data_IF_056029706441
#
_entry.id   IF_056029706441
#
_cell.length_a   1.000
_cell.length_b   1.000
_cell.length_c   1.000
_cell.angle_alpha   90.00
_cell.angle_beta   90.00
_cell.angle_gamma   90.00
#
_symmetry.space_group_name_H-M   'P 1'
#
loop_
_entity.id
_entity.type
_entity.pdbx_description
1 polymer ?
#
# COMPACT_ATOMS: atom_id res chain seq x y z
N UNK A 1 10.16 -9.97 10.00
CA UNK A 1 8.79 -10.01 11.09
C UNK A 1 9.22 -8.59 10.79
N UNK A 2 7.29 -8.14 11.06
CA UNK A 2 7.08 -6.74 10.78
C UNK A 2 7.55 -5.61 12.08
N UNK A 3 8.15 -5.08 11.84
CA UNK A 3 8.83 -3.92 12.88
C UNK A 3 8.38 -2.39 13.37
N UNK A 4 7.58 -2.39 14.45
CA UNK A 4 6.66 -0.81 14.40
C UNK A 4 7.81 0.21 14.61
N UNK A 5 9.21 -0.30 14.89
CA UNK A 5 10.27 1.05 14.97
C UNK A 5 10.91 1.37 13.58
N UNK A 6 10.75 0.67 12.48
CA UNK A 6 11.06 0.44 11.22
C UNK A 6 10.14 1.70 10.35
N UNK A 7 10.36 3.00 10.13
CA UNK A 7 9.55 4.04 9.88
C UNK A 7 10.54 4.91 8.22
N UNK A 8 9.25 4.11 7.44
CA UNK A 8 9.83 4.78 6.00
C UNK A 8 9.02 5.49 5.43
N UNK A 9 9.44 6.62 4.95
CA UNK A 9 9.28 7.83 4.16
C UNK A 9 8.37 7.80 2.61
N UNK A 10 7.73 8.18 2.60
CA UNK A 10 7.18 8.26 1.02
C UNK A 10 7.86 8.40 -0.33
N UNK A 11 8.43 9.25 0.40
CA UNK A 11 9.81 9.80 -0.88
C UNK A 11 10.75 8.85 -1.12
N UNK A 12 11.09 7.93 0.06
CA UNK A 12 12.37 7.34 -0.04
C UNK A 12 12.17 6.30 -1.17
N UNK A 13 11.21 5.72 -1.43
CA UNK A 13 10.78 4.72 -2.51
C UNK A 13 10.88 5.41 -3.72
N UNK A 14 11.21 6.93 -3.97
CA UNK A 14 11.65 7.42 -5.03
C UNK A 14 13.06 7.22 -5.47
N UNK A 15 13.68 7.15 -3.96
CA UNK A 15 15.26 6.90 -4.49
C UNK A 15 15.60 6.34 -5.42
N UNK A 16 16.73 7.15 -5.87
CA UNK A 16 17.16 6.13 -7.15
C UNK A 16 18.52 4.79 -6.44
N UNK A 17 18.48 3.94 -7.17
CA UNK A 17 19.81 3.44 -6.37
C UNK A 17 20.81 4.12 -6.87
N UNK A 18 22.47 3.45 -6.44
CA UNK A 18 23.59 3.77 -6.85
C UNK A 18 23.85 3.90 -7.88
N UNK A 19 24.32 4.87 -8.82
CA UNK A 19 24.59 4.81 -10.45
C UNK A 19 23.12 4.57 -11.29
N UNK A 20 21.54 4.51 -10.85
CA UNK A 20 20.45 4.64 -11.55
C UNK A 20 19.90 5.88 -11.47
N UNK A 21 18.93 6.13 -12.05
CA UNK A 21 18.36 7.67 -12.34
C UNK A 21 16.92 7.05 -12.53
N UNK A 22 15.88 7.76 -11.65
CA UNK A 22 14.41 7.65 -11.81
C UNK A 22 14.53 7.96 -14.10
N UNK A 23 13.66 6.80 -13.98
CA UNK A 23 13.03 6.52 -15.67
C UNK A 23 11.11 7.34 -15.57
N UNK A 24 10.51 6.51 -15.07
CA UNK A 24 9.11 6.81 -15.28
C UNK A 24 8.33 5.78 -14.11
N UNK A 25 7.48 6.26 -13.25
CA UNK A 25 6.55 5.47 -12.80
C UNK A 25 4.99 5.49 -12.84
N UNK A 26 4.19 4.49 -12.72
CA UNK A 26 2.80 4.11 -12.27
C UNK A 26 2.51 4.29 -10.61
N UNK A 27 1.48 5.01 -10.02
CA UNK A 27 1.23 4.74 -9.12
C UNK A 27 -0.29 4.93 -8.86
N UNK A 28 -1.26 3.90 -8.07
CA UNK A 28 -2.80 3.53 -7.74
C UNK A 28 -3.02 4.10 -5.83
N UNK A 29 -4.18 4.52 -5.98
CA UNK A 29 -4.51 4.75 -4.80
C UNK A 29 -5.84 4.80 -4.14
N UNK A 30 -6.47 4.75 -3.78
CA UNK A 30 -8.06 4.41 -3.43
C UNK A 30 -8.64 6.48 -2.81
N UNK A 31 -7.48 6.99 -3.13
CA UNK A 31 -7.41 8.14 -2.52
C UNK A 31 -6.57 8.67 -2.52
N UNK A 32 -6.84 10.11 -2.59
CA UNK A 32 -5.22 11.23 -3.27
C UNK A 32 -5.72 12.57 -2.71
N UNK A 33 -4.34 13.76 -1.79
CA UNK A 33 -4.56 14.48 -2.03
C UNK A 33 -3.37 14.38 -2.56
N UNK A 34 -3.78 16.36 -3.35
CA UNK A 34 -2.85 16.74 -4.43
C UNK A 34 -1.50 17.22 -3.90
N UNK A 35 -1.46 17.81 -2.96
CA UNK A 35 -0.61 18.56 -1.83
C UNK A 35 0.61 17.30 -1.88
N UNK A 36 0.23 16.30 -0.85
CA UNK A 36 0.54 15.07 -0.67
C UNK A 36 1.55 14.54 -2.13
N UNK A 37 0.80 14.33 -2.95
CA UNK A 37 1.38 13.78 -4.30
C UNK A 37 2.39 14.62 -5.37
N UNK A 38 2.23 15.91 -4.57
CA UNK A 38 3.08 16.90 -4.98
C UNK A 38 4.73 16.35 -4.85
N UNK A 39 5.12 16.11 -3.55
CA UNK A 39 6.09 15.69 -2.77
C UNK A 39 6.75 14.71 -3.58
N UNK A 40 6.53 14.28 -4.63
CA UNK A 40 6.97 12.94 -5.16
C UNK A 40 8.05 13.73 -6.35
N UNK A 41 6.98 14.59 -7.15
CA UNK A 41 8.00 15.11 -8.35
C UNK A 41 8.86 16.37 -7.79
N UNK A 42 8.88 16.98 -6.49
CA UNK A 42 9.44 17.59 -6.33
C UNK A 42 10.62 17.21 -5.62
N UNK A 43 10.65 15.80 -4.57
CA UNK A 43 11.63 15.27 -4.53
C UNK A 43 12.77 15.16 -5.53
N UNK A 44 12.01 14.49 -6.48
CA UNK A 44 13.08 13.74 -7.98
C UNK A 44 13.80 14.95 -8.31
N UNK A 45 12.93 16.55 -8.44
CA UNK A 45 13.76 17.49 -9.00
C UNK A 45 14.88 17.56 -8.22
N UNK A 46 14.46 18.28 -6.75
CA UNK A 46 15.82 18.44 -5.86
C UNK A 46 17.03 17.05 -5.66
N UNK A 47 16.62 15.79 -6.01
CA UNK A 47 17.47 14.59 -6.24
C UNK A 47 18.32 14.68 -7.08
N UNK A 48 17.74 15.00 -8.14
CA UNK A 48 18.76 15.00 -9.10
C UNK A 48 19.14 16.77 -9.57
N UNK A 49 19.16 17.53 -8.89
CA UNK A 49 20.11 18.92 -8.70
C UNK A 49 21.44 18.81 -8.33
N UNK A 50 21.96 19.14 -8.89
CA UNK A 50 23.22 19.09 -8.12
C UNK A 50 23.56 20.45 -7.24
N UNK A 51 24.19 20.90 -6.33
CA UNK A 51 24.28 21.45 -5.21
C UNK A 51 24.18 23.09 -5.70
N UNK A 52 24.70 23.59 -7.13
CA UNK A 52 24.70 24.48 -7.75
C UNK A 52 23.80 25.09 -8.78
N UNK A 53 22.96 23.82 -8.91
CA UNK A 53 21.66 24.23 -10.19
C UNK A 53 20.18 24.00 -9.24
N UNK A 54 20.50 24.11 -7.80
CA UNK A 54 19.55 23.90 -7.16
C UNK A 54 18.96 25.79 -6.41
N UNK A 55 19.45 26.45 -7.04
CA UNK A 55 19.72 28.22 -6.88
C UNK A 55 18.55 28.52 -7.86
N UNK A 56 18.45 27.90 -9.03
CA UNK A 56 17.65 28.75 -10.03
C UNK A 56 16.10 28.39 -10.07
N UNK A 57 14.96 29.04 -9.71
CA UNK A 57 13.79 28.86 -9.57
C UNK A 57 13.30 28.27 -10.70
N UNK A 58 13.18 28.83 -12.14
CA UNK A 58 12.59 28.19 -13.22
C UNK A 58 13.25 26.88 -13.49
N UNK A 59 14.74 26.58 -13.18
CA UNK A 59 15.53 25.08 -13.32
C UNK A 59 14.82 24.00 -12.63
N UNK A 60 14.25 24.06 -11.56
CA UNK A 60 13.32 23.26 -10.50
C UNK A 60 12.24 23.58 -11.05
N UNK A 61 11.58 24.58 -11.55
CA UNK A 61 10.12 24.04 -11.98
C UNK A 61 10.18 23.38 -13.33
N UNK A 62 11.27 23.58 -13.79
CA UNK A 62 11.31 22.69 -15.17
C UNK A 62 11.54 21.36 -15.05
N UNK A 63 12.41 21.01 -14.05
CA UNK A 63 12.22 19.62 -13.56
C UNK A 63 11.08 19.17 -13.01
N UNK A 64 10.35 19.96 -12.40
CA UNK A 64 8.59 19.47 -11.70
C UNK A 64 8.04 19.02 -12.68
N UNK A 65 7.78 19.62 -13.85
CA UNK A 65 7.17 19.54 -14.95
C UNK A 65 7.66 17.95 -15.46
N UNK A 66 8.92 18.09 -16.13
CA UNK A 66 9.50 16.80 -16.85
C UNK A 66 8.77 15.58 -15.63
N UNK A 67 9.54 15.77 -14.45
CA UNK A 67 9.16 14.60 -13.22
C UNK A 67 7.40 14.29 -13.76
N UNK A 68 6.67 15.37 -13.43
CA UNK A 68 5.20 15.11 -13.46
C UNK A 68 4.99 14.67 -15.03
N UNK A 69 5.39 14.75 -16.33
CA UNK A 69 5.23 14.31 -17.25
C UNK A 69 5.59 12.76 -17.36
N UNK A 70 6.40 12.43 -16.52
CA UNK A 70 6.76 10.61 -15.93
C UNK A 70 6.31 9.92 -15.59
N UNK A 71 5.55 10.48 -14.32
CA UNK A 71 4.52 9.97 -13.64
C UNK A 71 3.37 9.66 -13.59
N UNK A 72 2.52 8.72 -13.84
CA UNK A 72 1.05 8.56 -14.20
C UNK A 72 0.32 8.03 -12.56
N UNK A 73 -0.70 8.68 -11.81
CA UNK A 73 -1.25 7.96 -10.58
C UNK A 73 -2.71 7.98 -10.93
N UNK A 74 -3.08 6.76 -11.15
CA UNK A 74 -4.54 6.12 -11.29
C UNK A 74 -5.35 6.26 -9.71
N UNK A 75 -6.30 7.08 -9.42
CA UNK A 75 -7.15 7.22 -8.42
C UNK A 75 -8.77 6.69 -8.23
N UNK A 76 -8.93 6.63 -7.44
CA UNK A 76 -10.51 6.14 -7.65
C UNK A 76 -11.28 7.47 -8.05
N UNK A 77 -12.47 7.16 -9.02
CA UNK A 77 -13.27 8.41 -9.16
C UNK A 77 -14.07 8.68 -7.93
N UNK A 78 -13.92 10.26 -8.08
CA UNK A 78 -14.13 10.89 -7.13
C UNK A 78 -13.46 10.56 -5.76
N UNK A 79 -12.79 10.56 -5.57
CA UNK A 79 -11.74 10.33 -4.18
C UNK A 79 -10.38 11.26 -4.48
N UNK A 80 -10.39 12.11 -4.97
CA UNK A 80 -9.42 13.40 -5.07
C UNK A 80 -9.87 14.06 -3.89
N UNK A 81 -9.15 14.34 -2.67
CA UNK A 81 -8.98 15.53 -1.63
C UNK A 81 -8.38 16.78 -2.42
N UNK A 82 -9.19 17.75 -2.85
CA UNK A 82 -8.66 18.87 -2.64
C UNK A 82 -9.33 20.11 -1.84
N UNK A 83 -8.44 20.16 -0.57
CA UNK A 83 -8.65 20.99 0.09
C UNK A 83 -9.69 22.43 -0.07
N UNK A 84 -10.45 23.19 0.44
CA UNK A 84 -11.56 23.85 0.09
C UNK A 84 -10.53 25.15 0.08
N UNK A 85 -9.73 25.18 0.94
CA UNK A 85 -9.21 26.65 1.47
C UNK A 85 -7.45 26.93 0.96
N UNK A 86 -7.32 25.92 0.07
CA UNK A 86 -6.16 26.21 -1.04
C UNK A 86 -6.01 27.51 -1.87
N UNK A 87 -5.06 28.25 -1.61
CA UNK A 87 -4.62 29.45 -2.54
C UNK A 87 -4.33 28.93 -3.72
N UNK A 88 -4.46 29.32 -4.71
CA UNK A 88 -3.75 28.59 -6.48
C UNK A 88 -2.87 28.74 -6.24
N UNK A 89 -2.25 27.61 -6.30
CA UNK A 89 -0.73 27.22 -6.64
C UNK A 89 -0.48 26.66 -8.08
N UNK A 90 0.15 27.42 -8.80
CA UNK A 90 0.78 27.14 -10.51
C UNK A 90 0.75 25.67 -10.05
N UNK A 91 1.35 24.56 -9.51
CA UNK A 91 2.14 23.78 -9.28
C UNK A 91 1.24 22.14 -9.59
N UNK A 92 -0.25 23.47 -8.92
CA UNK A 92 -1.39 22.09 -9.35
C UNK A 92 -1.66 21.75 -10.53
N UNK A 93 -1.13 22.46 -11.53
CA UNK A 93 -1.48 22.53 -13.10
C UNK A 93 -0.52 21.51 -13.62
N UNK A 94 0.71 20.79 -13.18
CA UNK A 94 1.24 20.38 -13.16
C UNK A 94 1.09 18.70 -13.03
N UNK A 95 -0.10 18.62 -11.93
CA UNK A 95 -0.39 16.99 -11.33
C UNK A 95 -2.01 17.36 -12.59
N UNK A 96 -2.58 17.93 -12.97
CA UNK A 96 -3.72 17.14 -13.82
C UNK A 96 -3.71 16.40 -14.90
N UNK A 97 -2.40 16.85 -15.31
CA UNK A 97 -1.79 15.86 -16.55
C UNK A 97 -1.56 14.24 -15.88
N UNK A 98 -0.84 14.59 -14.65
CA UNK A 98 -0.36 13.08 -13.64
C UNK A 98 -1.67 12.00 -13.16
N UNK A 99 -2.75 12.58 -13.02
CA UNK A 99 -3.47 12.36 -12.46
C UNK A 99 -5.14 11.32 -13.69
N UNK A 100 -4.99 10.25 -13.13
CA UNK A 100 -6.24 9.11 -13.44
C UNK A 100 -7.17 9.06 -13.00
N UNK A 101 -8.50 9.30 -13.23
CA UNK A 101 -9.41 8.63 -12.07
C UNK A 101 -9.74 7.51 -12.94
N UNK A 102 -9.84 6.60 -12.18
CA UNK A 102 -9.80 5.19 -12.73
C UNK A 102 -10.80 4.41 -12.00
N UNK A 103 -12.18 3.71 -12.38
CA UNK A 103 -13.30 2.65 -11.58
C UNK A 103 -12.95 1.45 -11.31
N UNK A 104 -13.37 0.42 -10.42
CA UNK A 104 -13.38 -1.28 -10.91
C UNK A 104 -14.18 -1.76 -12.14
N UNK A 105 -13.98 -2.86 -11.98
CA UNK A 105 -14.94 -3.30 -12.99
C UNK A 105 -16.53 -3.21 -11.97
N UNK A 106 -17.77 -3.51 -12.97
CA UNK A 106 -18.76 -3.45 -12.38
C UNK A 106 -19.21 -2.30 -11.57
N UNK A 107 -20.01 -2.77 -9.90
CA UNK A 107 -19.79 -1.61 -9.35
C UNK A 107 -19.25 -1.64 -7.82
N UNK A 108 -18.00 -2.51 -7.85
CA UNK A 108 -16.99 -1.87 -6.83
C UNK A 108 -16.39 -1.24 -6.72
N UNK A 109 -15.35 -1.37 -6.08
CA UNK A 109 -13.98 0.40 -5.85
C UNK A 109 -12.72 -0.20 -6.32
N UNK A 110 -12.43 1.00 -7.20
CA UNK A 110 -11.20 0.68 -7.52
C UNK A 110 -9.94 1.08 -5.94
N UNK A 111 -8.99 0.15 -5.65
CA UNK A 111 -8.61 0.40 -4.03
C UNK A 111 -6.70 -0.27 -4.03
N UNK A 112 -6.62 -0.50 -5.27
CA UNK A 112 -5.04 -0.54 -5.42
C UNK A 112 -4.20 0.10 -4.91
N UNK A 113 -3.03 0.17 -3.66
CA UNK A 113 -2.61 0.81 -3.59
C UNK A 113 -0.91 0.70 -3.81
N UNK A 114 -0.36 1.31 -5.17
CA UNK A 114 1.45 1.08 -5.33
C UNK A 114 1.81 2.14 -5.72
N UNK A 115 3.34 1.90 -5.76
CA UNK A 115 4.15 2.41 -6.94
C UNK A 115 4.49 1.31 -7.45
N UNK A 116 4.85 1.38 -8.98
CA UNK A 116 5.82 0.70 -9.43
C UNK A 116 6.49 1.60 -10.48
N UNK A 117 7.62 1.58 -10.13
CA UNK A 117 8.88 2.33 -10.52
C UNK A 117 9.67 1.88 -11.08
N UNK A 118 10.27 2.51 -12.16
CA UNK A 118 11.30 2.20 -13.25
C UNK A 118 12.78 2.92 -13.04
N UNK A 119 13.72 2.52 -13.43
CA UNK A 119 14.87 3.14 -12.85
C UNK A 119 16.04 2.54 -14.05
N UNK A 120 16.53 3.50 -14.56
CA UNK A 120 17.97 3.53 -15.58
C UNK A 120 19.20 3.83 -15.59
N UNK A 121 19.92 2.86 -15.51
CA UNK A 121 21.55 3.46 -15.72
C UNK A 121 22.00 4.01 -16.85
N UNK A 122 22.17 5.59 -16.86
CA UNK A 122 22.60 5.75 -18.05
C UNK A 122 23.80 5.38 -19.03
N UNK A 123 24.72 4.92 -18.35
CA UNK A 123 25.81 4.23 -18.74
C UNK A 123 25.63 3.57 -19.71
N UNK A 124 25.32 2.16 -18.61
CA UNK A 124 24.78 0.97 -19.33
C UNK A 124 23.80 0.33 -19.86
N UNK A 125 22.72 1.63 -19.76
CA UNK A 125 20.86 0.96 -20.10
C UNK A 125 20.71 -0.25 -19.35
N UNK A 126 20.96 -0.78 -18.39
CA UNK A 126 20.50 -1.19 -17.17
C UNK A 126 18.97 -0.82 -16.60
N UNK A 127 18.19 -1.49 -16.43
CA UNK A 127 17.05 -1.33 -16.04
C UNK A 127 16.98 -2.15 -14.72
N UNK A 128 16.25 -1.05 -13.52
CA UNK A 128 15.47 -2.41 -12.51
C UNK A 128 14.19 -1.36 -11.96
N UNK A 129 13.64 -2.79 -11.81
CA UNK A 129 12.12 -2.03 -11.04
C UNK A 129 12.13 -1.99 -9.60
N UNK A 130 11.31 -0.96 -9.34
CA UNK A 130 10.81 -1.20 -7.60
C UNK A 130 9.41 -1.10 -7.59
N UNK A 131 8.54 -2.24 -6.91
CA UNK A 131 7.35 -1.83 -6.73
C UNK A 131 7.50 -1.68 -5.46
N UNK A 132 6.20 -0.93 -4.88
CA UNK A 132 5.95 -0.86 -3.51
C UNK A 132 4.61 -0.75 -3.49
N UNK A 133 4.26 -1.74 -2.56
CA UNK A 133 2.70 -2.01 -2.28
C UNK A 133 2.23 -1.54 -0.85
N UNK A 134 1.49 -0.79 -0.53
CA UNK A 134 1.17 -0.04 0.36
C UNK A 134 -0.31 -0.18 1.03
N UNK A 135 -0.47 -0.22 1.86
CA UNK A 135 -1.58 -0.30 3.09
C UNK A 135 -2.39 0.81 2.90
N UNK A 136 -2.02 2.04 2.80
CA UNK A 136 -2.55 3.48 2.71
C UNK A 136 -2.51 4.08 1.77
N UNK A 137 -3.52 5.44 1.85
CA UNK A 137 -3.42 6.06 0.85
C UNK A 137 -2.72 7.22 0.75
N UNK A 138 -2.61 8.18 -0.74
CA UNK A 138 -1.40 9.41 -0.85
C UNK A 138 -1.87 10.09 -0.20
N UNK A 139 -2.34 10.30 1.01
CA UNK A 139 -2.65 11.53 1.67
C UNK A 139 -1.68 11.55 2.85
N UNK A 140 -2.32 12.93 3.94
CA UNK A 140 -1.80 13.52 4.70
C UNK A 140 -1.94 12.77 6.25
N UNK A 141 -2.79 11.34 5.97
CA UNK A 141 -2.78 10.56 6.85
C UNK A 141 -1.61 10.14 7.79
N UNK A 142 -1.35 10.28 9.08
CA UNK A 142 -0.62 9.83 9.91
C UNK A 142 -0.38 8.33 10.83
N UNK A 143 -1.38 7.71 10.09
CA UNK A 143 -1.29 6.07 10.39
C UNK A 143 -0.67 5.54 10.64
N UNK A 144 -0.28 4.16 11.72
CA UNK A 144 0.38 3.37 11.53
C UNK A 144 -0.53 2.59 10.08
N UNK A 145 0.65 2.25 9.19
CA UNK A 145 0.38 1.62 7.68
C UNK A 145 1.16 0.36 7.40
N UNK A 146 1.71 -0.59 6.80
CA UNK A 146 2.52 -1.27 6.39
C UNK A 146 2.81 -0.89 4.68
N UNK A 147 3.68 -0.67 4.43
CA UNK A 147 4.50 -0.96 3.40
C UNK A 147 5.64 -1.71 2.75
N UNK A 148 5.63 -2.57 1.52
CA UNK A 148 6.38 -3.59 1.30
C UNK A 148 7.29 -3.13 0.02
N UNK A 149 8.75 -3.01 0.33
CA UNK A 149 9.33 -2.84 -1.40
C UNK A 149 10.07 -4.27 -1.87
N UNK A 150 9.98 -3.88 -3.13
CA UNK A 150 10.48 -5.14 -3.80
C UNK A 150 11.29 -4.58 -4.60
N UNK A 151 12.69 -4.76 -5.09
CA UNK A 151 13.06 -4.33 -5.95
C UNK A 151 13.83 -5.95 -7.03
N UNK A 152 14.05 -5.45 -8.27
CA UNK A 152 13.50 -6.78 -9.49
C UNK A 152 14.38 -6.35 -10.68
N UNK A 153 15.04 -6.90 -11.18
CA UNK A 153 15.98 -6.98 -11.77
C UNK A 153 15.04 -7.73 -13.48
N UNK A 154 15.32 -7.36 -14.55
CA UNK A 154 14.92 -7.49 -15.89
C UNK A 154 15.77 -9.18 -15.87
N UNK A 155 14.82 -10.33 -16.34
CA UNK A 155 15.58 -11.41 -16.71
C UNK A 155 15.06 -12.14 -18.17
N UNK A 156 15.47 -13.14 -18.87
CA UNK A 156 15.13 -13.79 -19.49
C UNK A 156 13.89 -14.50 -19.77
N UNK A 157 13.87 -14.97 -18.78
CA UNK A 157 12.80 -16.39 -18.63
C UNK A 157 11.19 -14.98 -18.23
N UNK A 158 10.10 -15.78 -18.44
CA UNK A 158 9.11 -15.26 -17.84
C UNK A 158 8.87 -15.48 -16.64
N UNK A 159 8.04 -14.22 -16.02
CA UNK A 159 8.01 -14.81 -14.29
C UNK A 159 6.56 -14.48 -14.43
N UNK A 160 5.92 -16.11 -13.90
CA UNK A 160 4.61 -15.96 -14.07
C UNK A 160 3.95 -15.79 -12.49
N UNK A 161 4.60 -15.64 -11.60
CA UNK A 161 4.23 -14.67 -10.76
C UNK A 161 3.83 -13.69 -10.82
N UNK A 162 4.29 -12.69 -11.90
CA UNK A 162 3.92 -11.62 -12.32
C UNK A 162 2.85 -11.16 -12.84
N UNK A 163 1.86 -12.40 -13.31
CA UNK A 163 0.85 -12.56 -14.10
C UNK A 163 -0.21 -11.55 -13.92
N UNK A 164 -0.16 -11.37 -12.52
CA UNK A 164 -1.28 -10.40 -11.98
C UNK A 164 -0.78 -8.86 -12.37
N UNK A 165 0.55 -8.61 -11.68
CA UNK A 165 0.72 -7.39 -11.95
C UNK A 165 0.77 -7.50 -13.53
N UNK A 166 1.22 -7.75 -14.36
CA UNK A 166 1.12 -7.85 -16.18
C UNK A 166 -0.48 -7.70 -16.25
N UNK A 167 -1.47 -8.15 -15.60
CA UNK A 167 -3.07 -7.74 -15.92
C UNK A 167 -3.20 -6.81 -15.59
N UNK A 168 -3.03 -5.94 -14.16
CA UNK A 168 -3.12 -4.84 -13.32
C UNK A 168 -3.12 -3.66 -14.41
N UNK A 169 -1.84 -3.34 -14.71
CA UNK A 169 -1.04 -2.53 -16.03
C UNK A 169 -1.84 -2.51 -17.08
N UNK A 170 -2.21 -3.99 -17.53
CA UNK A 170 -2.94 -3.54 -19.16
C UNK A 170 -4.00 -3.67 -18.83
N UNK A 171 -4.54 -3.42 -17.83
CA UNK A 171 -6.55 -2.72 -17.32
C UNK A 171 -6.32 -1.55 -17.03
N UNK A 172 -4.96 -0.95 -16.34
CA UNK A 172 -5.22 0.59 -15.93
C UNK A 172 -5.73 1.38 -16.94
N UNK A 173 -5.31 1.21 -18.04
CA UNK A 173 -6.02 2.49 -18.79
C UNK A 173 -7.28 2.04 -19.24
N UNK A 174 -7.78 0.81 -19.12
CA UNK A 174 -9.15 0.53 -19.61
C UNK A 174 -10.08 0.90 -18.46
N UNK A 175 -9.73 1.28 -16.89
CA UNK A 175 -10.60 1.40 -16.36
C UNK A 175 -10.44 2.84 -15.87
N UNK A 176 -9.76 3.44 -16.41
CA UNK A 176 -8.91 5.37 -16.66
C UNK A 176 -10.63 5.87 -17.12
N UNK A 177 -11.54 6.79 -16.40
CA UNK A 177 -12.57 7.77 -16.69
C UNK A 177 -12.15 8.69 -17.58
N UNK A 178 -12.43 8.79 -18.47
CA UNK A 178 -12.26 9.69 -19.77
C UNK A 178 -11.26 9.65 -20.77
N UNK A 179 -10.53 10.67 -21.65
CA UNK A 179 -9.68 10.56 -22.20
C UNK A 179 -8.46 10.03 -21.79
N UNK A 180 -7.28 9.70 -22.01
CA UNK A 180 -5.93 9.50 -21.40
C UNK A 180 -5.51 9.98 -22.44
N UNK A 181 -3.98 10.21 -22.38
CA UNK A 181 -3.15 10.84 -23.27
C UNK A 181 -2.47 9.68 -23.65
N UNK A 182 -1.87 9.77 -25.02
CA UNK A 182 -1.21 8.28 -25.43
C UNK A 182 0.18 7.69 -24.85
N UNK A 183 0.94 8.52 -24.85
CA UNK A 183 2.16 8.49 -23.88
C UNK A 183 1.96 7.66 -22.53
N UNK A 184 0.97 8.06 -22.29
CA UNK A 184 0.13 7.12 -20.46
C UNK A 184 -0.18 5.99 -20.87
N UNK A 185 -0.98 5.48 -21.90
CA UNK A 185 -1.31 4.41 -22.77
C UNK A 185 -0.02 3.79 -22.76
N UNK A 186 0.70 4.20 -23.28
CA UNK A 186 2.09 3.48 -23.78
C UNK A 186 3.08 2.91 -22.43
N UNK A 187 3.14 3.98 -21.45
CA UNK A 187 3.75 3.70 -20.58
C UNK A 187 3.31 2.71 -19.88
N UNK A 188 1.70 2.75 -19.40
CA UNK A 188 0.84 1.18 -18.72
C UNK A 188 1.10 -0.09 -19.23
N UNK A 189 1.40 0.32 -20.77
CA UNK A 189 2.03 -1.40 -21.67
C UNK A 189 3.22 -1.64 -21.37
N UNK A 190 3.99 -0.73 -21.34
CA UNK A 190 5.34 -1.10 -21.27
C UNK A 190 5.33 -1.67 -20.01
N UNK A 191 5.33 -1.20 -18.57
CA UNK A 191 5.17 -2.01 -17.84
C UNK A 191 4.35 -3.22 -17.41
N UNK A 192 3.45 -3.46 -18.06
CA UNK A 192 2.97 -4.93 -18.72
C UNK A 192 3.52 -5.50 -18.66
N UNK A 193 4.40 -5.00 -20.37
CA UNK A 193 5.48 -6.46 -21.21
C UNK A 193 6.33 -6.25 -20.12
N UNK A 194 7.28 -5.87 -19.72
CA UNK A 194 8.29 -5.55 -19.01
C UNK A 194 8.45 -5.96 -17.34
N UNK A 195 7.30 -5.80 -16.80
CA UNK A 195 7.06 -6.71 -15.46
C UNK A 195 6.97 -8.50 -16.01
N UNK A 196 6.45 -8.98 -16.86
CA UNK A 196 6.27 -9.91 -17.43
C UNK A 196 8.06 -10.96 -16.95
N UNK A 197 8.67 -10.24 -17.46
CA UNK A 197 10.23 -10.94 -17.34
C UNK A 197 10.94 -10.03 -15.83
N UNK A 198 10.26 -9.73 -14.81
CA UNK A 198 11.14 -9.15 -13.40
C UNK A 198 11.34 -10.11 -12.69
N UNK A 199 12.59 -10.23 -11.95
CA UNK A 199 12.89 -11.60 -10.79
C UNK A 199 12.94 -10.46 -9.67
N UNK A 200 12.72 -10.97 -8.84
CA UNK A 200 12.11 -9.71 -7.64
C UNK A 200 13.01 -9.86 -6.43
N UNK A 201 13.41 -9.40 -5.72
CA UNK A 201 14.68 -9.73 -4.81
C UNK A 201 13.41 -9.99 -3.54
N UNK A 202 13.08 -10.91 -3.22
CA UNK A 202 12.59 -11.53 -1.43
C UNK A 202 13.42 -10.56 -0.52
N UNK A 203 12.09 -10.07 0.10
CA UNK A 203 12.87 -9.03 1.77
C UNK A 203 13.27 -10.55 2.49
N UNK A 204 14.66 -10.11 3.07
CA UNK A 204 15.16 -10.88 4.23
C UNK A 204 14.40 -12.04 5.08
N UNK A 205 14.76 -13.35 4.85
CA UNK A 205 14.01 -14.20 5.46
C UNK A 205 12.73 -15.03 4.77
N UNK A 206 12.44 -14.41 3.44
CA UNK A 206 11.30 -15.21 2.73
C UNK A 206 11.82 -15.08 1.48
N UNK A 207 11.27 -16.69 0.90
CA UNK A 207 11.89 -17.31 -0.37
C UNK A 207 10.78 -17.05 -1.71
N UNK A 208 9.61 -16.33 -1.29
CA UNK A 208 8.87 -16.46 -2.76
C UNK A 208 7.89 -15.17 -2.36
N UNK A 209 7.44 -14.92 -3.41
CA UNK A 209 6.33 -13.54 -3.58
C UNK A 209 5.49 -14.02 -4.73
N UNK A 210 4.04 -13.60 -4.28
CA UNK A 210 3.00 -14.56 -4.94
C UNK A 210 2.10 -13.08 -4.89
N UNK A 211 1.22 -12.66 -6.15
CA UNK A 211 0.56 -11.40 -6.61
C UNK A 211 -0.85 -11.79 -6.65
N UNK A 212 -1.72 -11.39 -5.90
CA UNK A 212 -3.03 -11.56 -6.06
C UNK A 212 -3.97 -9.65 -6.26
N UNK A 213 -4.95 -9.85 -7.30
CA UNK A 213 -5.88 -8.45 -7.54
C UNK A 213 -6.98 -9.36 -7.33
N UNK A 214 -7.80 -9.38 -6.22
CA UNK A 214 -9.25 -10.04 -6.46
C UNK A 214 -9.97 -8.61 -7.15
N UNK A 215 -11.29 -9.35 -7.78
CA UNK A 215 -12.01 -8.29 -7.99
C UNK A 215 -11.72 -8.46 -9.92
N UNK A 216 -10.68 -8.71 -10.15
CA UNK A 216 -10.10 -8.64 -11.46
C UNK A 216 -9.50 -10.48 -11.85
N UNK A 217 -10.14 -10.97 -10.91
CA UNK A 217 -9.91 -12.70 -11.96
C UNK A 217 -8.78 -13.25 -11.03
N UNK A 218 -7.56 -12.68 -10.00
CA UNK A 218 -6.63 -13.27 -9.51
C UNK A 218 -7.04 -13.66 -8.04
N UNK A 219 -8.05 -14.17 -7.65
CA UNK A 219 -8.63 -14.03 -6.27
C UNK A 219 -7.34 -14.40 -5.51
N UNK A 220 -7.50 -13.72 -3.70
CA UNK A 220 -6.79 -14.92 -2.82
C UNK A 220 -7.24 -15.66 -2.27
N UNK A 221 -6.56 -16.49 -1.85
CA UNK A 221 -7.26 -17.47 -0.51
C UNK A 221 -6.64 -17.40 0.56
N UNK A 222 -7.21 -17.80 1.40
CA UNK A 222 -6.78 -18.13 2.91
C UNK A 222 -6.02 -19.45 2.48
N UNK A 223 -4.50 -19.47 2.80
CA UNK A 223 -3.95 -20.61 3.42
C UNK A 223 -4.45 -21.68 4.31
N UNK A 224 -3.85 -23.13 4.03
CA UNK A 224 -4.50 -24.08 5.63
C UNK A 224 -3.08 -23.53 6.13
N UNK A 225 -3.60 -23.57 7.86
CA UNK A 225 -2.54 -23.02 8.77
C UNK A 225 -2.84 -23.53 10.08
N UNK A 226 -1.72 -24.37 11.07
CA UNK A 226 -1.87 -24.08 12.63
C UNK A 226 -2.20 -22.76 12.82
N UNK A 227 -1.64 -21.91 12.72
CA UNK A 227 -1.88 -20.14 13.41
C UNK A 227 -2.24 -19.31 12.73
N UNK A 228 -2.92 -18.28 13.14
CA UNK A 228 -3.54 -17.03 12.13
C UNK A 228 -3.11 -15.76 13.20
N UNK A 229 -2.60 -14.66 12.31
CA UNK A 229 -2.95 -13.31 12.93
C UNK A 229 -3.67 -12.25 12.22
N UNK A 230 -4.44 -11.57 12.09
CA UNK A 230 -5.34 -10.63 11.45
C UNK A 230 -5.21 -9.24 11.62
N UNK A 231 -4.51 -8.55 11.30
CA UNK A 231 -4.34 -6.84 11.33
C UNK A 231 -5.60 -6.12 10.23
N UNK A 232 -6.40 -5.69 10.47
CA UNK A 232 -7.24 -4.70 9.21
C UNK A 232 -7.82 -3.95 10.41
N UNK A 233 -7.84 -2.15 9.78
CA UNK A 233 -8.29 -1.02 10.71
C UNK A 233 -9.36 -1.58 10.54
N UNK A 234 -10.39 -2.57 9.26
CA UNK A 234 -12.07 -2.50 9.05
C UNK A 234 -12.12 -3.90 8.68
N UNK A 235 -13.27 -4.31 9.57
CA UNK A 235 -13.44 -5.90 9.85
C UNK A 235 -14.96 -5.94 8.93
N UNK A 236 -15.50 -7.25 8.36
CA UNK A 236 -16.55 -7.90 8.71
C UNK A 236 -16.51 -8.97 9.13
N UNK A 237 -17.77 -9.69 9.56
CA UNK A 237 -17.93 -10.96 10.37
C UNK A 237 -17.75 -12.29 9.41
N UNK A 238 -18.31 -12.07 8.24
CA UNK A 238 -18.42 -12.99 7.39
C UNK A 238 -16.52 -13.04 6.92
N UNK A 239 -15.95 -12.05 6.69
CA UNK A 239 -14.47 -12.34 6.49
C UNK A 239 -13.66 -12.75 7.40
N UNK A 240 -14.46 -12.48 8.53
CA UNK A 240 -12.96 -13.26 9.73
C UNK A 240 -13.33 -14.37 9.55
N UNK A 241 -14.87 -14.76 9.97
CA UNK A 241 -15.07 -16.48 9.62
C UNK A 241 -14.35 -16.97 8.56
N UNK A 242 -14.24 -16.24 7.58
CA UNK A 242 -13.83 -17.05 5.72
C UNK A 242 -12.68 -17.64 6.52
N UNK A 243 -11.60 -16.58 6.86
CA UNK A 243 -10.30 -16.46 7.15
C UNK A 243 -9.88 -17.16 8.15
N UNK A 244 -10.86 -17.65 9.39
CA UNK A 244 -10.17 -18.26 10.46
C UNK A 244 -10.80 -19.98 10.11
N UNK A 245 -11.93 -20.01 9.31
CA UNK A 245 -12.38 -21.89 8.47
C UNK A 245 -10.82 -22.49 8.51
N UNK A 246 -10.26 -21.44 8.02
CA UNK A 246 -8.89 -21.92 7.04
C UNK A 246 -7.34 -22.01 8.19
N UNK A 247 -7.78 -21.54 9.80
CA UNK A 247 -6.26 -21.98 10.55
C UNK A 247 -7.22 -22.94 12.09
N UNK A 248 -6.35 -23.83 12.42
CA UNK A 248 -6.54 -24.50 13.83
C UNK A 248 -6.94 -23.38 14.98
N UNK A 249 -5.92 -22.13 15.16
CA UNK A 249 -6.30 -21.67 16.06
C UNK A 249 -5.94 -20.03 15.25
N UNK A 250 -7.04 -19.32 15.91
CA UNK A 250 -6.60 -17.86 15.79
C UNK A 250 -6.11 -16.94 16.60
N UNK A 251 -5.32 -16.23 17.03
CA UNK A 251 -4.12 -15.97 18.03
C UNK A 251 -4.88 -14.64 18.29
N UNK A 252 -4.85 -13.52 17.31
CA UNK A 252 -4.88 -12.41 17.57
C UNK A 252 -5.96 -11.78 16.04
N UNK A 253 -7.00 -10.98 16.63
CA UNK A 253 -7.06 -9.47 15.72
C UNK A 253 -6.81 -8.36 15.92
N UNK A 254 -6.30 -7.89 15.51
CA UNK A 254 -5.63 -6.33 15.83
C UNK A 254 -6.87 -5.02 14.96
N UNK A 255 -7.41 -4.83 15.13
CA UNK A 255 -8.15 -3.78 14.60
C UNK A 255 -8.66 -2.33 15.54
N UNK A 256 -9.24 -1.64 14.66
CA UNK A 256 -9.58 -0.36 15.03
C UNK A 256 -10.80 -0.55 16.03
N UNK A 257 -11.08 -0.01 17.57
CA UNK A 257 -11.90 -0.15 18.65
C UNK A 257 -13.36 -0.06 18.08
N UNK A 258 -14.05 1.07 17.06
CA UNK A 258 -14.89 1.09 16.41
C UNK A 258 -15.06 0.16 15.75
N UNK A 259 -14.40 -0.77 14.86
CA UNK A 259 -14.58 -2.04 14.34
C UNK A 259 -14.55 -3.21 15.18
N UNK A 260 -14.16 -3.23 16.06
CA UNK A 260 -14.12 -4.46 17.16
C UNK A 260 -15.48 -4.19 17.89
N UNK A 261 -16.24 -3.16 17.95
CA UNK A 261 -17.44 -2.93 18.52
C UNK A 261 -18.61 -3.34 17.39
N UNK A 262 -18.41 -3.30 16.27
CA UNK A 262 -19.26 -3.23 15.44
C UNK A 262 -19.49 -4.97 14.75
N UNK A 263 -18.29 -5.44 15.32
CA UNK A 263 -18.71 -7.01 14.97
C UNK A 263 -19.06 -7.51 16.13
N UNK A 264 -20.07 -9.03 15.50
CA UNK A 264 -20.77 -9.56 16.39
C UNK A 264 -19.82 -10.28 17.54
N UNK A 265 -20.18 -11.04 18.89
CA UNK A 265 -19.30 -11.31 19.94
C UNK A 265 -19.40 -12.71 19.60
N UNK A 266 -19.72 -13.60 19.03
CA UNK A 266 -19.68 -14.73 17.66
C UNK A 266 -18.01 -14.83 17.17
N UNK A 267 -18.49 -13.48 16.58
CA UNK A 267 -16.85 -13.42 15.22
C UNK A 267 -15.67 -13.37 16.56
N UNK A 268 -15.90 -12.36 17.43
CA UNK A 268 -14.93 -12.10 18.33
C UNK A 268 -13.89 -12.86 18.80
N UNK A 269 -15.21 -14.03 19.52
CA UNK A 269 -14.78 -14.96 20.52
C UNK A 269 -14.22 -16.05 19.31
N UNK A 270 -14.10 -15.96 18.10
CA UNK A 270 -12.98 -16.87 17.30
C UNK A 270 -11.60 -16.59 17.56
N UNK A 271 -11.53 -15.41 18.11
CA UNK A 271 -9.95 -14.85 18.08
C UNK A 271 -9.37 -14.85 19.80
N UNK A 272 -8.01 -15.84 19.93
CA UNK A 272 -7.85 -15.67 21.44
C UNK A 272 -7.69 -14.18 22.43
N UNK A 273 -7.04 -13.10 21.21
CA UNK A 273 -7.22 -11.61 21.64
C UNK A 273 -7.77 -10.98 20.47
N UNK A 274 -8.47 -9.78 21.16
CA UNK A 274 -8.67 -8.48 20.20
C UNK A 274 -7.92 -7.51 20.88
N UNK A 275 -7.74 -6.68 19.83
CA UNK A 275 -6.67 -6.00 20.39
C UNK A 275 -7.08 -4.74 19.46
N UNK A 276 -6.39 -3.30 20.13
CA UNK A 276 -6.13 -2.03 18.95
C UNK A 276 -5.11 -1.09 19.84
N UNK A 277 -4.57 -0.36 18.73
CA UNK A 277 -3.10 0.42 18.99
C UNK A 277 -3.22 1.23 20.54
N UNK A 278 -2.55 1.22 21.61
CA UNK A 278 -2.59 2.06 22.37
C UNK A 278 -2.71 3.40 21.90
N UNK A 279 -3.68 4.28 22.47
CA UNK A 279 -3.61 5.85 22.78
C UNK A 279 -1.92 6.70 22.19
N UNK A 280 -1.49 6.30 23.07
CA UNK A 280 -0.09 6.96 23.28
C UNK A 280 0.84 6.40 22.15
N UNK A 281 0.56 5.09 21.22
CA UNK A 281 1.14 4.89 19.58
C UNK A 281 0.47 5.54 19.13
N UNK A 282 -0.59 6.19 18.88
CA UNK A 282 -1.72 6.68 18.00
C UNK A 282 -0.84 8.86 17.87
N UNK A 283 -0.68 8.86 19.20
CA UNK A 283 -0.17 10.55 19.40
C UNK A 283 1.34 10.76 19.08
N UNK A 284 1.95 9.77 18.96
CA UNK A 284 3.28 9.80 18.49
C UNK A 284 3.42 10.33 16.78
N UNK A 285 2.42 11.03 16.37
CA UNK A 285 2.33 11.32 14.80
C UNK A 285 2.66 12.69 14.23
N UNK A 286 2.64 13.74 15.22
CA UNK A 286 2.30 15.04 14.83
C UNK A 286 2.41 15.57 15.51
N UNK A 287 4.18 16.20 15.64
CA UNK A 287 4.23 18.34 17.02
C UNK A 287 4.41 19.09 16.10
N UNK A 288 4.31 18.95 14.52
CA UNK A 288 4.27 19.76 13.26
C UNK A 288 3.27 20.33 12.96
N UNK A 289 2.00 19.60 13.22
CA UNK A 289 0.41 20.14 12.84
C UNK A 289 -0.35 21.93 13.28
N UNK A 290 -0.35 22.24 12.27
CA UNK A 290 -1.20 23.69 12.32
C UNK A 290 -2.69 23.16 13.48
N UNK A 291 -3.35 24.07 14.23
CA UNK A 291 -4.85 23.45 14.01
C UNK A 291 -5.92 23.74 13.43
N UNK A 292 -5.55 23.86 11.97
CA UNK A 292 -6.77 24.12 10.96
C UNK A 292 -6.16 22.30 10.31
N UNK A 293 -4.99 21.60 10.31
CA UNK A 293 -5.22 20.45 9.62
C UNK A 293 -5.86 19.78 10.54
N UNK A 294 -6.93 18.73 9.51
CA UNK A 294 -7.64 17.88 10.21
C UNK A 294 -6.78 16.42 9.47
N UNK A 295 -5.75 15.79 10.55
CA UNK A 295 -4.69 14.78 9.99
C UNK A 295 -5.48 13.38 10.52
N UNK A 296 -5.96 11.93 9.79
CA UNK A 296 -6.56 11.20 10.11
C UNK A 296 -5.31 10.63 11.23
N UNK A 297 -5.74 9.96 12.25
CA UNK A 297 -4.75 8.60 12.79
C UNK A 297 -5.26 7.78 13.49
N UNK A 298 -4.30 6.50 13.87
CA UNK A 298 -4.30 5.22 14.36
C UNK A 298 -4.28 3.87 13.05
N UNK A 299 -4.82 2.99 12.95
CA UNK A 299 -4.44 1.78 12.89
C UNK A 299 -5.04 1.89 11.21
N UNK A 300 -4.29 2.03 9.98
CA UNK A 300 -4.33 1.39 8.46
C UNK A 300 -3.73 0.53 7.87
N UNK A 301 -3.11 -0.77 8.78
CA UNK A 301 -2.32 -1.82 8.34
C UNK A 301 -3.06 -2.85 8.10
N UNK A 302 -3.42 -3.36 7.12
CA UNK A 302 -3.68 -4.75 6.57
C UNK A 302 -2.85 -5.74 6.11
N UNK A 303 -2.44 -6.44 6.85
CA UNK A 303 -2.05 -8.17 7.23
C UNK A 303 -2.52 -9.13 7.70
N UNK A 304 -2.21 -10.22 7.10
CA UNK A 304 -2.55 -11.74 7.45
C UNK A 304 -1.03 -12.07 7.87
N UNK A 305 -1.00 -13.16 8.69
CA UNK A 305 -0.16 -13.86 9.40
C UNK A 305 -0.78 -15.08 9.34
N UNK A 306 0.39 -15.99 8.90
CA UNK A 306 -0.06 -17.90 8.85
C UNK A 306 0.89 -18.65 9.27
N UNK A 307 0.82 -19.39 10.36
CA UNK A 307 1.89 -20.37 10.59
C UNK A 307 1.36 -21.61 10.01
N UNK A 308 2.46 -22.58 9.55
CA UNK A 308 2.02 -23.89 9.08
C UNK A 308 3.34 -24.76 9.40
N UNK A 309 3.13 -25.42 10.69
CA UNK A 309 4.57 -26.32 10.94
C UNK A 309 5.96 -25.56 11.13
N UNK A 310 6.83 -25.27 9.93
CA UNK A 310 7.69 -24.84 9.98
C UNK A 310 7.33 -23.53 9.26
N UNK A 311 7.23 -22.89 8.04
CA UNK A 311 6.38 -22.27 7.19
C UNK A 311 5.65 -21.01 7.51
N UNK A 312 5.87 -19.93 7.25
CA UNK A 312 5.32 -18.51 7.74
C UNK A 312 4.60 -17.91 6.25
N UNK A 313 3.84 -17.40 5.96
CA UNK A 313 2.91 -17.06 5.22
C UNK A 313 2.66 -15.25 5.81
N UNK A 314 3.11 -14.21 5.23
CA UNK A 314 2.93 -12.90 5.83
C UNK A 314 1.85 -12.22 4.06
N UNK A 315 0.99 -12.16 4.19
CA UNK A 315 0.37 -11.54 3.01
C UNK A 315 -0.56 -10.00 3.48
N UNK A 316 -0.02 -9.07 2.79
CA UNK A 316 -0.75 -7.83 2.87
C UNK A 316 -0.42 -6.87 1.96
N UNK A 317 -1.40 -5.31 1.64
CA UNK A 317 -1.99 -4.74 0.91
C UNK A 317 -2.79 -4.00 0.74
N UNK A 318 -3.74 -3.70 0.39
CA UNK A 318 -4.25 -2.79 0.18
C UNK A 318 -5.75 -3.12 0.70
N UNK A 319 -6.26 -4.45 0.91
CA UNK A 319 -7.81 -5.21 1.02
C UNK A 319 -7.71 -5.45 2.57
N UNK A 320 -8.85 -4.82 3.19
CA UNK A 320 -9.37 -5.13 4.43
C UNK A 320 -9.81 -6.51 4.86
N UNK A 321 -10.13 -6.77 6.11
CA UNK A 321 -10.90 -7.92 6.32
C UNK A 321 -12.81 -7.73 6.27
N UNK A 322 -12.53 -7.62 5.15
CA UNK A 322 -14.59 -7.62 4.97
C UNK A 322 -14.88 -8.01 3.38
N UNK A 323 -15.64 -8.33 3.30
CA UNK A 323 -17.10 -8.84 2.42
C UNK A 323 -16.89 -8.75 1.42
N UNK A 324 -17.04 -7.33 0.96
CA UNK A 324 -16.42 -6.41 -0.31
C UNK A 324 -15.14 -6.67 -0.76
N UNK A 325 -14.18 -6.80 0.05
CA UNK A 325 -12.49 -7.49 -0.21
C UNK A 325 -12.36 -8.72 -0.57
N UNK A 326 -12.73 -9.47 0.39
CA UNK A 326 -12.21 -10.99 0.10
C UNK A 326 -13.15 -11.62 -0.46
N UNK A 327 -14.29 -11.64 -0.26
CA UNK A 327 -15.39 -13.04 -0.80
C UNK A 327 -16.56 -12.44 -1.73
N UNK A 328 -16.77 -10.95 -1.88
CA UNK A 328 -17.51 -10.40 -3.21
C UNK A 328 -17.05 -10.19 -4.41
N UNK A 329 -15.71 -9.88 -4.11
CA UNK A 329 -14.87 -9.68 -5.28
C UNK A 329 -15.57 -8.52 -6.40
N UNK A 330 -15.74 -7.61 -5.56
CA UNK A 330 -16.44 -6.72 -6.55
C UNK A 330 -15.49 -5.27 -6.35
N UNK A 331 -14.43 -5.44 -5.15
CA UNK A 331 -13.60 -4.14 -5.39
C UNK A 331 -12.19 -4.56 -6.00
N UNK A 332 -11.57 -3.80 -6.65
CA UNK A 332 -10.05 -4.10 -7.15
C UNK A 332 -9.36 -3.79 -6.10
N UNK A 333 -8.45 -4.83 -5.79
CA UNK A 333 -7.81 -4.64 -4.29
C UNK A 333 -6.34 -5.00 -5.65
N UNK A 334 -5.29 -4.96 -4.50
CA UNK A 334 -3.56 -5.56 -4.45
C UNK A 334 -3.51 -6.62 -3.26
N UNK A 335 -2.85 -7.54 -3.32
CA UNK A 335 -2.73 -8.03 -2.45
C UNK A 335 -1.28 -8.82 -2.54
N UNK A 336 -0.23 -9.38 -1.39
CA UNK A 336 0.82 -9.85 -2.07
C UNK A 336 1.13 -11.05 -0.67
N UNK A 337 1.82 -11.49 -1.12
CA UNK A 337 2.07 -12.75 -0.08
C UNK A 337 3.32 -13.10 -0.41
N UNK A 338 3.99 -13.31 0.97
CA UNK A 338 5.45 -13.50 1.06
C UNK A 338 5.25 -14.87 2.09
N UNK A 339 6.48 -16.02 1.33
CA UNK A 339 6.32 -17.27 2.48
C UNK A 339 7.87 -17.06 2.66
N UNK A 340 8.30 -17.61 3.76
CA UNK A 340 9.56 -17.94 4.47
C UNK A 340 9.42 -19.42 5.10
N UNK A 341 10.17 -19.33 5.64
CA UNK A 341 10.59 -20.32 6.98
C UNK A 341 10.19 -19.47 8.12
N UNK A 342 9.79 -19.68 9.31
CA UNK A 342 9.85 -19.11 10.82
C UNK A 342 11.19 -18.92 11.38
N UNK A 343 12.04 -20.24 11.44
CA UNK A 343 13.30 -19.74 11.77
C UNK A 343 13.87 -18.49 11.35
N UNK A 344 13.39 -17.41 10.29
CA UNK A 344 14.39 -17.08 9.48
C UNK A 344 13.22 -15.26 9.31
N UNK A 345 12.02 -15.94 9.22
CA UNK A 345 10.97 -14.88 9.04
C UNK A 345 10.71 -13.88 10.33
N UNK A 346 10.67 -14.46 11.36
CA UNK A 346 10.01 -14.84 12.83
C UNK A 346 8.46 -15.53 12.83
N UNK A 347 8.13 -15.68 14.38
CA UNK A 347 7.09 -16.41 14.63
C UNK A 347 5.57 -15.33 14.90
N UNK A 348 4.54 -15.84 15.05
CA UNK A 348 3.52 -15.21 15.33
C UNK A 348 3.90 -14.77 17.01
N UNK A 349 4.67 -15.52 17.75
CA UNK A 349 4.73 -15.27 18.95
C UNK A 349 5.67 -13.86 19.47
N UNK A 350 6.81 -14.40 18.33
CA UNK A 350 7.49 -12.87 17.95
C UNK A 350 7.03 -11.83 18.02
N UNK A 351 5.88 -11.61 17.17
CA UNK A 351 5.46 -10.76 16.82
C UNK A 351 4.42 -9.93 17.83
N UNK A 352 3.97 -10.93 18.56
CA UNK A 352 2.74 -10.64 19.78
C UNK A 352 4.02 -10.73 20.78
N UNK A 353 5.39 -10.57 21.06
CA UNK A 353 5.85 -10.21 22.24
C UNK A 353 6.28 -9.23 22.57
N UNK A 354 7.10 -8.39 23.66
CA UNK A 354 7.23 -7.13 23.97
C UNK A 354 8.24 -6.33 23.38
N UNK A 355 9.30 -7.24 22.56
CA UNK A 355 9.96 -6.85 21.35
C UNK A 355 9.47 -6.62 20.07
N UNK A 356 7.86 -6.95 20.00
CA UNK A 356 7.20 -7.38 18.68
C UNK A 356 6.77 -5.92 18.56
N UNK A 357 5.05 -6.26 18.26
CA UNK A 357 4.14 -5.13 18.87
C UNK A 357 3.40 -5.58 20.21
N UNK A 358 3.54 -5.63 20.73
CA UNK A 358 2.75 -6.29 22.46
C UNK A 358 3.15 -4.53 23.24
N UNK A 359 3.95 -3.85 23.14
CA UNK A 359 4.15 -2.87 23.62
C UNK A 359 3.11 -1.27 23.54
N UNK A 360 2.71 -1.72 22.19
CA UNK A 360 1.84 -0.87 21.58
C UNK A 360 0.21 -0.91 21.10
N UNK A 361 -0.10 -2.43 21.39
CA UNK A 361 -1.38 -2.84 21.49
C UNK A 361 -1.68 -2.81 23.31
N UNK A 362 -2.85 -2.82 23.30
CA UNK A 362 -3.97 -2.77 24.36
C UNK A 362 -5.57 -3.92 23.89
N UNK A 363 -5.54 -4.59 25.21
CA UNK A 363 -6.70 -5.88 24.66
C UNK A 363 -7.93 -5.10 24.62
N UNK A 364 -8.65 -5.13 23.64
CA UNK A 364 -10.12 -4.36 23.61
C UNK A 364 -11.19 -4.72 25.15
N UNK A 365 -11.17 -3.73 25.35
CA UNK A 365 -12.85 -3.89 26.28
C UNK A 365 -13.53 -2.94 25.79
N UNK A 366 -15.16 -3.72 25.53
CA UNK A 366 -16.49 -3.04 24.58
C UNK A 366 -17.08 -2.31 25.96
N UNK A 367 -16.61 -2.28 27.19
CA UNK A 367 -17.70 -1.39 27.96
C UNK A 367 -16.52 0.15 27.70
N UNK A 368 -15.65 0.12 26.99
CA UNK A 368 -14.65 1.28 27.14
C UNK A 368 -15.42 2.33 26.02
N UNK A 369 -15.59 3.41 26.47
CA UNK A 369 -16.05 4.34 25.68
C UNK A 369 -15.05 4.77 24.52
N UNK A 370 -15.12 4.58 23.25
CA UNK A 370 -14.59 4.94 21.99
C UNK A 370 -15.39 6.43 21.27
N UNK A 371 -14.25 7.56 20.74
CA UNK A 371 -14.67 8.68 20.29
C UNK A 371 -14.50 7.95 18.31
N UNK A 372 -15.86 7.72 17.52
CA UNK A 372 -15.68 7.50 16.44
C UNK A 372 -14.43 8.51 15.60
N UNK A 373 -14.11 8.00 14.60
CA UNK A 373 -12.99 9.00 13.21
C UNK A 373 -14.06 9.19 12.18
N UNK A 374 -14.60 10.57 12.19
CA UNK A 374 -15.72 10.57 11.09
C UNK A 374 -15.26 10.88 10.21
N UNK A 375 -13.40 11.04 9.84
CA UNK A 375 -13.19 11.26 8.78
C UNK A 375 -12.48 10.47 7.70
N UNK A 376 -12.72 9.23 7.90
CA UNK A 376 -12.29 7.87 7.28
C UNK A 376 -13.70 7.03 7.02
N UNK A 377 -13.95 7.54 5.51
CA UNK A 377 -15.02 6.72 5.19
C UNK A 377 -14.20 5.71 3.77
N UNK A 378 -14.21 4.58 4.02
CA UNK A 378 -13.28 3.77 3.14
C UNK A 378 -14.52 3.49 2.14
#
# INVERSE_FOLDING_TARGET
MLNPNNRSLYTSALTSPPGMVFDEAIATSFSLDPVFLLQAPVYLAFAATDSNRAQDPLSIFEAIRRYSERITVYVQKGRIQVPAKLKPNPLFGLLEEMIVESKAKGRGVFHPKIWAIRFINPETDEVMYRLVVLSRNLTTDSSWDLSLQLDGYPVKRKQIANKTLVHLFSVLPKRATGKMAKHRRAQAQRFADELLYVEWECPAGFDEVAFFLPGEGYDWQPPEADRAVVISPFCTDEALQHIVKHCLQADALISRPDTLLTLSEETRSLFTRQLHLDDAAEEQASDESTPDDIIASGLHAKAYLFENGRDSELVLGSANATSAALLGKTNCEILVSLKGKKKHTGTIDDLLSSDGMESYLQDFDPAQPFEPDVLRVE
#
